data_IF_578575307144
#
_entry.id   IF_578575307144
#
_cell.length_a   1.000
_cell.length_b   1.000
_cell.length_c   1.000
_cell.angle_alpha   90.00
_cell.angle_beta   90.00
_cell.angle_gamma   90.00
#
_symmetry.space_group_name_H-M   'P 1'
#
loop_
_entity.id
_entity.type
_entity.pdbx_description
1 polymer ?
#
# COMPACT_ATOMS: atom_id res chain seq x y z
N UNK A 1 -13.32 -0.30 -11.17
CA UNK A 1 -11.53 -0.79 -11.11
C UNK A 1 -11.42 -1.55 -11.61
N UNK A 2 -10.33 -2.45 -12.45
CA UNK A 2 -9.97 -3.98 -12.87
C UNK A 2 -9.29 -4.42 -11.94
N UNK A 3 -8.96 -5.62 -12.72
CA UNK A 3 -8.27 -6.70 -12.35
C UNK A 3 -6.91 -6.64 -12.11
N UNK A 4 -6.32 -7.10 -11.32
CA UNK A 4 -4.71 -7.33 -12.14
C UNK A 4 -4.24 -8.44 -11.44
N UNK A 5 -3.06 -9.29 -12.19
CA UNK A 5 -2.46 -10.36 -12.31
C UNK A 5 -0.70 -10.05 -11.85
N UNK A 6 -0.26 -10.19 -10.62
CA UNK A 6 0.82 -10.12 -10.24
C UNK A 6 1.89 -11.37 -10.22
N UNK A 7 2.94 -11.90 -11.29
CA UNK A 7 3.62 -13.16 -11.02
C UNK A 7 4.75 -12.47 -9.81
N UNK A 8 4.40 -12.84 -8.43
CA UNK A 8 5.29 -12.80 -7.73
C UNK A 8 6.57 -13.87 -6.51
N UNK A 9 6.74 -14.80 -7.46
CA UNK A 9 7.39 -15.65 -7.82
C UNK A 9 8.50 -15.73 -7.23
N UNK A 10 9.67 -16.21 -6.72
CA UNK A 10 11.30 -15.90 -6.10
C UNK A 10 11.54 -14.46 -5.56
N UNK A 11 10.69 -13.54 -5.25
CA UNK A 11 10.80 -12.62 -4.90
C UNK A 11 10.16 -12.81 -2.99
N UNK A 12 11.65 -12.34 -2.34
CA UNK A 12 11.70 -12.64 -1.05
C UNK A 12 10.85 -11.33 0.01
N UNK A 13 10.15 -11.64 1.10
CA UNK A 13 9.58 -10.61 1.81
C UNK A 13 10.62 -9.74 2.00
N UNK A 14 9.90 -8.79 1.69
CA UNK A 14 8.33 -7.63 1.73
C UNK A 14 8.07 -7.44 0.69
N UNK A 15 8.68 -7.87 -0.37
CA UNK A 15 8.52 -7.32 -1.54
C UNK A 15 6.82 -7.80 -2.21
N UNK A 16 6.78 -9.37 -2.54
CA UNK A 16 5.53 -9.44 -2.70
C UNK A 16 4.04 -9.00 -2.26
N UNK A 17 4.11 -8.89 -0.49
CA UNK A 17 3.15 -8.17 0.02
C UNK A 17 2.90 -6.68 -0.15
N UNK A 18 4.52 -5.51 -0.42
CA UNK A 18 4.49 -4.21 -0.78
C UNK A 18 3.84 -4.06 -2.30
N UNK A 19 4.23 -5.01 -3.33
CA UNK A 19 3.98 -4.72 -4.70
C UNK A 19 2.52 -5.36 -4.57
N UNK A 20 1.84 -6.27 -4.13
CA UNK A 20 0.46 -6.37 -3.72
C UNK A 20 -0.15 -5.17 -3.69
N UNK A 21 -0.13 -4.87 -2.09
CA UNK A 21 -0.70 -3.57 -1.22
C UNK A 21 -1.00 -2.46 -2.36
N UNK A 22 0.38 -2.19 -3.16
CA UNK A 22 0.41 -0.79 -4.10
C UNK A 22 -0.82 -1.70 -5.36
N UNK A 23 -0.86 -2.56 -5.82
CA UNK A 23 -1.65 -2.23 -6.72
C UNK A 23 -2.84 -2.58 -6.36
N UNK A 24 -3.49 -2.96 -5.30
CA UNK A 24 -5.01 -2.41 -4.10
C UNK A 24 -5.38 -1.25 -4.25
N UNK A 25 -4.80 -0.49 -4.48
CA UNK A 25 -4.19 1.23 -4.74
C UNK A 25 -5.02 1.46 -6.14
N UNK A 26 -4.83 0.51 -7.03
CA UNK A 26 -5.20 1.19 -8.85
C UNK A 26 -6.46 0.33 -9.15
N UNK A 27 -6.08 -1.11 -8.63
CA UNK A 27 -6.90 -2.29 -8.55
C UNK A 27 -8.31 -2.68 -7.71
N UNK A 28 -9.36 -2.66 -7.66
CA UNK A 28 -10.15 -3.26 -7.10
C UNK A 28 -9.73 -5.29 -6.59
N UNK A 29 -9.43 -5.72 -7.67
CA UNK A 29 -8.89 -7.47 -7.54
C UNK A 29 -7.57 -7.20 -7.76
N UNK A 30 -6.87 -7.53 -7.05
CA UNK A 30 -5.20 -8.68 -7.47
C UNK A 30 -5.05 -9.80 -7.10
N UNK A 31 -4.63 -10.42 -7.96
CA UNK A 31 -4.35 -12.03 -8.03
C UNK A 31 -3.15 -11.61 -7.89
N UNK A 32 -2.24 -12.18 -7.41
CA UNK A 32 -0.93 -13.04 -6.75
C UNK A 32 -0.09 -14.12 -6.94
N UNK A 33 0.51 -14.57 -7.62
CA UNK A 33 1.22 -15.98 -7.96
C UNK A 33 2.16 -16.03 -6.49
N UNK A 34 2.53 -16.60 -6.24
CA UNK A 34 3.66 -16.85 -5.32
C UNK A 34 3.93 -18.05 -4.85
N UNK A 35 5.59 -18.55 -4.71
CA UNK A 35 5.57 -19.84 -4.76
C UNK A 35 5.84 -20.47 -3.11
N UNK A 36 5.51 -19.99 -2.50
CA UNK A 36 5.46 -20.64 -0.55
C UNK A 36 4.84 -20.05 0.23
N UNK A 37 3.65 -21.42 0.98
CA UNK A 37 3.34 -20.92 2.15
C UNK A 37 2.96 -19.52 3.20
N UNK A 38 4.64 -19.28 3.21
CA UNK A 38 4.67 -18.40 4.18
C UNK A 38 4.57 -17.12 3.03
N UNK A 39 4.43 -16.71 2.02
CA UNK A 39 4.47 -15.52 1.40
C UNK A 39 3.07 -15.36 0.99
N UNK A 40 1.96 -16.62 1.06
CA UNK A 40 0.39 -16.67 1.34
C UNK A 40 0.10 -15.82 2.70
N UNK A 41 0.63 -16.84 3.71
CA UNK A 41 0.41 -16.21 5.08
C UNK A 41 0.61 -14.61 5.11
N UNK A 42 1.88 -14.40 4.40
CA UNK A 42 2.39 -12.70 4.54
C UNK A 42 0.85 -11.23 4.05
N UNK A 43 0.52 -11.88 3.17
CA UNK A 43 -0.79 -11.78 2.19
C UNK A 43 -1.90 -12.02 2.52
N UNK A 44 -2.22 -12.72 3.56
CA UNK A 44 -3.06 -12.82 4.33
C UNK A 44 -3.38 -11.95 5.57
N UNK A 45 -2.26 -11.91 5.76
CA UNK A 45 -1.82 -10.63 7.20
C UNK A 45 -2.13 -9.23 6.41
N UNK A 46 -1.73 -9.07 5.27
CA UNK A 46 -2.04 -7.90 4.77
C UNK A 46 -3.43 -7.21 4.31
N UNK A 47 -4.25 -8.74 3.81
CA UNK A 47 -5.74 -8.32 3.58
C UNK A 47 -6.44 -8.14 5.03
N UNK A 48 -6.24 -9.03 5.81
CA UNK A 48 -6.91 -8.54 6.81
C UNK A 48 -6.21 -7.31 8.01
N UNK A 49 -5.07 -6.78 7.58
CA UNK A 49 -4.82 -5.39 8.49
C UNK A 49 -5.66 -4.13 7.20
N UNK A 50 -5.77 -4.55 6.57
CA UNK A 50 -6.81 -3.53 5.23
C UNK A 50 -7.66 -3.94 5.56
N UNK A 51 -8.34 -4.84 6.50
CA UNK A 51 -9.95 -5.49 6.15
C UNK A 51 -10.17 -5.61 4.93
N UNK A 52 -9.78 -6.98 3.82
CA UNK A 52 -9.97 -6.78 2.58
C UNK A 52 -10.40 -8.22 2.33
N UNK A 53 -11.08 -9.04 1.56
CA UNK A 53 -11.24 -10.06 1.00
C UNK A 53 -10.36 -10.65 0.80
N UNK A 54 -9.64 -12.06 1.24
CA UNK A 54 -8.76 -13.01 0.67
C UNK A 54 -9.38 -14.74 0.04
N UNK A 55 -9.16 -15.22 -1.02
CA UNK A 55 -8.75 -16.22 -1.61
C UNK A 55 -7.78 -16.51 -1.93
N UNK A 56 -7.11 -17.65 -0.91
CA UNK A 56 -5.86 -18.76 -1.85
C UNK A 56 -6.40 -20.21 -2.15
N UNK A 57 -5.66 -20.13 -3.20
CA UNK A 57 -5.61 -21.29 -4.03
C UNK A 57 -4.16 -22.33 -4.07
N UNK A 58 -3.87 -23.05 -3.58
CA UNK A 58 -2.72 -24.04 -3.83
C UNK A 58 -3.28 -24.97 -5.37
N UNK A 59 -2.31 -24.57 -6.20
CA UNK A 59 -2.07 -25.02 -7.45
C UNK A 59 -0.71 -26.36 -7.72
N UNK A 60 0.46 -26.14 -6.73
CA UNK A 60 1.17 -26.94 -6.63
C UNK A 60 1.68 -26.67 -5.20
N UNK A 61 2.81 -26.81 -4.91
CA UNK A 61 3.53 -27.08 -3.71
C UNK A 61 4.90 -25.86 -3.58
N UNK A 62 4.81 -25.56 -4.81
CA UNK A 62 5.69 -24.66 -4.96
C UNK A 62 4.81 -23.25 -5.97
N UNK A 63 3.44 -23.32 -6.07
CA UNK A 63 2.62 -22.35 -6.72
C UNK A 63 1.09 -22.34 -6.05
N UNK A 64 0.83 -21.19 -5.44
CA UNK A 64 0.16 -20.77 -4.87
C UNK A 64 -0.55 -19.59 -5.49
N UNK A 65 -1.59 -19.33 -5.82
CA UNK A 65 -2.40 -18.09 -6.16
C UNK A 65 -3.72 -17.22 -5.10
N UNK A 66 -3.09 -16.30 -4.74
CA UNK A 66 -3.44 -15.48 -3.51
C UNK A 66 -4.60 -14.16 -4.57
N UNK A 67 -5.98 -14.24 -4.41
CA UNK A 67 -6.88 -13.14 -4.74
C UNK A 67 -7.14 -12.35 -3.23
N UNK A 68 -6.62 -11.05 -3.60
CA UNK A 68 -6.92 -9.90 -2.71
C UNK A 68 -8.12 -8.98 -3.24
N UNK A 69 -9.08 -8.77 -2.38
CA UNK A 69 -10.08 -7.80 -3.31
C UNK A 69 -10.48 -6.78 -1.98
N UNK A 70 -9.97 -5.36 -2.50
CA UNK A 70 -10.80 -4.01 -1.68
C UNK A 70 -11.96 -4.03 -1.31
N UNK A 71 -12.79 -4.69 -2.74
CA UNK A 71 -14.37 -4.70 -2.53
C UNK A 71 -14.39 -5.63 -1.28
N UNK A 72 -14.66 -4.66 0.10
CA UNK A 72 -15.44 -5.37 1.07
C UNK A 72 -16.59 -5.04 0.11
N UNK A 73 -17.34 -6.34 0.43
CA UNK A 73 -18.68 -6.77 -0.28
C UNK A 73 -19.63 -5.40 -0.70
N UNK A 74 -19.33 -5.05 -2.05
CA UNK A 74 -20.39 -3.91 -2.36
C UNK A 74 -21.65 -4.52 -2.85
N UNK A 75 -22.08 -5.48 -2.20
CA UNK A 75 -23.48 -6.17 -1.80
C UNK A 75 -24.13 -5.72 -0.47
N UNK A 76 -23.61 -4.54 0.16
CA UNK A 76 -24.45 -4.24 1.09
C UNK A 76 -25.76 -2.88 0.74
N UNK A 77 -26.44 -3.17 1.10
CA UNK A 77 -27.46 -2.96 0.80
C UNK A 77 -28.08 -2.41 -0.28
N UNK A 78 -28.93 -3.57 -1.06
CA UNK A 78 -29.98 -2.63 -1.94
C UNK A 78 -31.35 -2.02 -1.60
N UNK A 79 -31.06 -0.61 -1.94
CA UNK A 79 -32.26 -0.31 -1.53
C UNK A 79 -33.79 -0.59 -2.11
N UNK A 80 -34.17 -1.34 -1.73
CA UNK A 80 -35.64 -1.53 -2.76
C UNK A 80 -36.71 -0.13 -3.05
N UNK A 81 -36.74 0.47 -3.47
CA UNK A 81 -37.48 1.29 -3.92
C UNK A 81 -38.55 0.71 -4.80
N UNK A 82 -39.02 -0.65 -4.93
CA UNK A 82 -40.44 -1.22 -5.91
C UNK A 82 -41.60 -0.67 -4.99
N UNK A 83 -41.76 0.07 -3.73
CA UNK A 83 -43.05 0.42 -3.54
C UNK A 83 -42.93 1.65 -3.54
N UNK A 84 -42.37 2.67 -3.82
CA UNK A 84 -41.87 4.06 -3.47
C UNK A 84 -42.62 4.73 -4.59
N UNK A 85 -43.29 6.14 -4.47
CA UNK A 85 -44.14 7.23 -5.81
C UNK A 85 -42.38 7.63 -6.13
N UNK A 86 -42.72 7.83 -7.45
CA UNK A 86 -42.05 8.60 -8.39
C UNK A 86 -40.48 9.30 -7.78
N UNK A 87 -40.90 10.25 -6.82
CA UNK A 87 -39.98 11.58 -6.15
C UNK A 87 -39.32 10.70 -5.54
N UNK A 88 -39.42 9.59 -4.51
CA UNK A 88 -38.55 9.40 -3.80
C UNK A 88 -37.38 8.13 -3.97
N UNK A 89 -37.53 7.32 -5.30
CA UNK A 89 -36.59 6.65 -5.63
C UNK A 89 -34.73 7.58 -5.86
N UNK A 90 -35.86 8.86 -6.38
CA UNK A 90 -34.20 10.04 -7.00
C UNK A 90 -33.84 10.35 -5.57
N UNK A 91 -34.87 10.57 -4.01
CA UNK A 91 -33.88 10.89 -3.60
C UNK A 91 -33.30 10.06 -2.91
N UNK A 92 -33.83 8.87 -2.43
CA UNK A 92 -33.06 7.97 -1.81
C UNK A 92 -31.54 7.62 -2.50
N UNK A 93 -31.57 7.73 -3.81
CA UNK A 93 -30.59 7.61 -4.91
C UNK A 93 -29.73 8.74 -4.13
N UNK A 94 -29.85 9.88 -3.98
CA UNK A 94 -29.31 11.23 -3.79
C UNK A 94 -28.44 11.16 -2.00
N UNK A 95 -29.10 10.62 -1.31
CA UNK A 95 -29.04 10.13 0.14
C UNK A 95 -28.09 9.21 -0.03
N UNK A 96 -27.68 7.91 -0.54
CA UNK A 96 -27.63 7.12 -0.57
C UNK A 96 -26.01 7.48 -1.13
N UNK A 97 -25.94 8.36 -2.27
CA UNK A 97 -24.95 8.85 -3.21
C UNK A 97 -24.53 9.81 -2.30
N UNK A 98 -24.82 10.42 -0.61
CA UNK A 98 -23.91 11.40 -0.47
C UNK A 98 -22.82 10.74 0.68
N UNK A 99 -23.04 9.63 0.87
CA UNK A 99 -21.97 8.66 1.49
C UNK A 99 -21.36 7.49 1.21
N UNK A 100 -22.22 7.08 -0.04
CA UNK A 100 -21.48 5.80 -1.12
C UNK A 100 -20.88 6.33 -1.97
N UNK A 101 -20.08 6.28 -2.87
CA UNK A 101 -19.52 5.83 -4.14
C UNK A 101 -19.89 4.97 -5.16
N UNK A 102 -20.64 4.15 -4.70
CA UNK A 102 -21.75 2.76 -5.78
C UNK A 102 -23.06 2.59 -4.83
N UNK A 103 -23.88 2.93 -5.70
CA UNK A 103 -25.14 2.40 -5.07
C UNK A 103 -26.03 1.90 -5.93
N UNK A 104 -26.73 0.91 -5.14
CA UNK A 104 -27.75 -0.08 -6.14
C UNK A 104 -29.22 -0.30 -5.51
N UNK A 105 -29.86 0.50 -6.59
CA UNK A 105 -31.34 0.68 -6.71
C UNK A 105 -31.71 -0.41 -7.29
N UNK A 106 -33.34 -1.03 -6.27
CA UNK A 106 -34.68 -1.49 -7.25
C UNK A 106 -35.56 -0.54 -7.14
N UNK A 107 -35.97 -0.54 -8.44
CA UNK A 107 -37.05 0.23 -9.06
C UNK A 107 -37.89 -0.15 -9.67
N UNK A 108 -39.25 -0.43 -9.16
CA UNK A 108 -40.49 -0.75 -10.01
C UNK A 108 -41.02 0.06 -11.02
N UNK A 109 -41.71 0.02 -12.23
CA UNK A 109 -42.09 0.79 -13.03
C UNK A 109 -41.11 1.64 -13.84
N UNK A 110 -41.29 1.74 -15.32
CA UNK A 110 -40.33 2.21 -16.42
C UNK A 110 -39.97 4.22 -16.00
N UNK A 111 -41.45 4.27 -15.83
CA UNK A 111 -41.09 5.74 -15.71
C UNK A 111 -40.32 6.22 -14.27
N UNK A 112 -40.70 5.56 -13.17
CA UNK A 112 -39.42 5.96 -12.25
C UNK A 112 -37.58 5.37 -12.68
N UNK A 113 -37.54 4.03 -12.81
CA UNK A 113 -36.29 3.92 -13.57
C UNK A 113 -35.84 4.91 -14.65
N UNK A 114 -36.16 5.65 -15.26
CA UNK A 114 -36.15 7.08 -16.40
C UNK A 114 -35.82 7.59 -15.47
N UNK A 115 -36.52 8.25 -14.22
CA UNK A 115 -35.73 9.40 -13.78
C UNK A 115 -34.87 9.62 -12.97
N UNK A 116 -34.30 8.32 -12.38
CA UNK A 116 -33.42 7.85 -11.48
C UNK A 116 -31.97 7.67 -12.93
N UNK A 117 -32.21 7.54 -13.68
CA UNK A 117 -31.48 7.27 -15.04
C UNK A 117 -30.90 8.61 -15.51
N UNK A 118 -31.90 9.55 -15.19
CA UNK A 118 -31.67 10.68 -16.10
C UNK A 118 -31.17 11.76 -14.70
N UNK A 119 -31.48 11.77 -13.59
CA UNK A 119 -30.63 12.36 -12.28
C UNK A 119 -29.22 11.82 -12.27
N UNK A 120 -28.98 10.34 -12.55
CA UNK A 120 -27.15 9.96 -12.72
C UNK A 120 -26.60 10.58 -13.82
N UNK A 121 -27.56 11.02 -15.30
CA UNK A 121 -27.23 11.66 -16.40
C UNK A 121 -26.65 12.68 -16.04
N UNK A 122 -27.97 13.77 -15.20
CA UNK A 122 -27.32 15.00 -14.85
C UNK A 122 -26.11 15.12 -13.89
N UNK A 123 -25.78 14.37 -13.66
CA UNK A 123 -24.65 14.46 -12.58
C UNK A 123 -23.63 13.70 -12.71
N UNK A 124 -23.51 12.71 -14.40
CA UNK A 124 -22.53 12.22 -14.96
C UNK A 124 -21.77 11.05 -14.00
N UNK A 125 -22.94 10.70 -13.71
CA UNK A 125 -22.75 9.11 -13.07
C UNK A 125 -22.59 8.04 -14.34
N UNK A 126 -21.65 7.00 -13.96
CA UNK A 126 -21.77 5.96 -14.45
C UNK A 126 -23.08 5.14 -14.01
N UNK A 127 -23.37 4.39 -15.73
CA UNK A 127 -24.82 3.85 -14.57
C UNK A 127 -25.21 2.36 -15.34
N UNK A 128 -25.28 1.35 -14.87
CA UNK A 128 -25.51 0.17 -15.52
C UNK A 128 -26.85 -0.77 -14.88
N UNK A 129 -27.72 -0.88 -15.90
CA UNK A 129 -29.25 -1.65 -15.78
C UNK A 129 -29.21 -2.55 -16.25
N UNK A 130 -30.11 -3.50 -15.07
CA UNK A 130 -30.47 -5.20 -15.74
C UNK A 130 -32.30 -4.77 -15.44
N UNK A 131 -32.94 -5.48 -16.33
CA UNK A 131 -34.36 -5.65 -16.01
C UNK A 131 -34.95 -6.78 -15.69
N UNK A 132 -35.23 -7.29 -14.92
CA UNK A 132 -36.22 -8.43 -14.83
C UNK A 132 -37.77 -8.22 -14.18
N UNK A 133 -38.48 -8.66 -14.58
CA UNK A 133 -39.96 -8.83 -14.30
C UNK A 133 -40.54 -7.43 -14.11
N UNK A 134 -40.45 -6.95 -14.63
CA UNK A 134 -41.23 -5.41 -14.52
C UNK A 134 -39.86 -4.44 -13.03
N UNK A 135 -39.09 -5.01 -12.82
CA UNK A 135 -38.09 -4.31 -11.85
C UNK A 135 -36.61 -3.94 -12.28
N UNK A 136 -36.13 -3.11 -11.98
CA UNK A 136 -35.36 -2.36 -12.65
C UNK A 136 -34.33 -2.57 -11.54
N UNK A 137 -33.21 -3.38 -11.57
CA UNK A 137 -31.28 -2.96 -10.52
C UNK A 137 -30.90 -2.05 -11.56
N UNK A 138 -30.75 -0.86 -10.89
CA UNK A 138 -29.79 0.18 -11.56
C UNK A 138 -29.01 0.31 -10.44
N UNK A 139 -27.39 -0.22 -10.89
CA UNK A 139 -26.39 0.58 -10.25
C UNK A 139 -25.74 1.65 -11.07
N UNK A 140 -25.95 2.52 -10.00
CA UNK A 140 -25.15 4.35 -10.19
C UNK A 140 -23.62 4.32 -9.39
N UNK A 141 -22.72 4.52 -10.48
CA UNK A 141 -20.93 4.82 -10.28
C UNK A 141 -21.12 6.21 -10.16
N UNK A 142 -20.71 6.83 -9.02
CA UNK A 142 -19.82 8.28 -9.16
C UNK A 142 -18.73 8.05 -10.26
N UNK A 143 -18.09 9.03 -10.91
CA UNK A 143 -16.99 9.28 -11.55
C UNK A 143 -16.46 9.80 -10.09
N UNK A 144 -15.74 9.42 -9.35
CA UNK A 144 -14.60 10.38 -8.87
C UNK A 144 -13.68 10.76 -10.16
N UNK A 145 -13.18 11.95 -10.11
CA UNK A 145 -11.88 12.45 -10.72
C UNK A 145 -10.64 11.72 -9.54
N UNK A 146 -10.70 10.57 -10.15
CA UNK A 146 -9.46 10.14 -9.77
C UNK A 146 -8.17 11.34 -9.81
N UNK A 147 -8.23 12.14 -8.63
CA UNK A 147 -7.02 12.59 -8.78
C UNK A 147 -5.77 11.58 -8.78
N UNK A 148 -5.19 11.89 -9.64
CA UNK A 148 -3.62 11.05 -9.76
C UNK A 148 -3.27 11.40 -8.71
N UNK A 149 -3.67 11.32 -7.29
CA UNK A 149 -3.13 11.18 -6.02
C UNK A 149 -1.51 9.95 -6.59
N UNK A 150 -0.15 10.47 -7.00
CA UNK A 150 1.18 10.03 -6.73
C UNK A 150 0.99 10.66 -5.70
N UNK A 151 1.50 9.50 -5.12
CA UNK A 151 1.44 9.40 -3.03
C UNK A 151 2.62 10.21 -3.31
N UNK A 152 2.56 11.72 -3.12
CA UNK A 152 3.73 12.32 -2.62
C UNK A 152 4.18 11.70 -1.40
N UNK A 153 5.29 10.66 -0.89
CA UNK A 153 5.90 10.59 -0.04
C UNK A 153 6.35 11.85 0.80
N UNK A 154 6.16 12.19 1.83
CA UNK A 154 5.82 13.07 3.03
C UNK A 154 7.05 12.99 4.11
N UNK A 155 7.86 13.64 4.01
CA UNK A 155 8.47 13.45 4.85
C UNK A 155 7.94 13.88 6.70
N UNK A 156 8.44 12.48 7.58
CA UNK A 156 8.09 13.58 9.08
C UNK A 156 8.61 13.86 9.50
N UNK A 157 8.71 14.69 10.14
CA UNK A 157 10.04 15.85 10.84
C UNK A 157 10.18 15.04 12.03
N UNK A 158 9.54 14.35 12.80
CA UNK A 158 9.32 13.80 14.06
C UNK A 158 9.73 12.68 14.15
N UNK A 159 10.33 11.67 12.95
CA UNK A 159 11.61 10.62 13.29
C UNK A 159 12.41 10.45 12.75
N UNK A 160 13.23 9.41 13.15
CA UNK A 160 14.82 9.32 12.37
C UNK A 160 14.75 7.56 12.41
N UNK A 161 15.97 6.97 11.77
CA UNK A 161 15.95 5.48 11.85
C UNK A 161 17.42 5.28 12.69
N UNK A 162 17.60 4.57 12.75
CA UNK A 162 18.81 4.24 13.63
C UNK A 162 19.54 3.30 13.08
N UNK A 163 20.57 2.70 12.45
CA UNK A 163 21.18 1.32 12.22
C UNK A 163 22.45 1.39 12.33
N UNK A 164 22.61 0.37 13.37
CA UNK A 164 23.92 0.38 13.86
C UNK A 164 24.82 -1.27 13.51
N UNK A 165 23.74 -2.11 12.41
CA UNK A 165 24.44 -2.91 12.16
C UNK A 165 24.34 -3.33 10.84
N UNK A 166 25.32 -4.62 10.10
CA UNK A 166 24.98 -4.68 8.64
C UNK A 166 23.80 -5.61 8.79
N UNK A 167 23.10 -6.16 9.83
CA UNK A 167 21.78 -7.42 9.86
C UNK A 167 20.91 -6.31 10.63
N UNK A 168 20.04 -7.15 10.72
CA UNK A 168 18.70 -6.92 11.78
C UNK A 168 18.55 -7.59 12.54
N UNK A 169 18.46 -7.47 13.90
CA UNK A 169 18.37 -7.85 15.00
C UNK A 169 20.13 -8.99 15.67
N UNK A 170 19.84 -9.80 16.28
CA UNK A 170 20.66 -10.59 16.79
C UNK A 170 20.97 -11.74 17.00
N UNK A 171 20.26 -12.22 15.52
CA UNK A 171 20.33 -13.65 15.35
C UNK A 171 20.96 -14.25 14.54
N UNK A 172 20.95 -15.10 13.44
CA UNK A 172 22.15 -15.44 12.23
C UNK A 172 22.13 -14.61 11.36
N UNK A 173 23.27 -14.26 10.90
CA UNK A 173 23.94 -13.60 10.13
C UNK A 173 23.24 -13.27 8.74
N UNK A 174 22.90 -14.53 8.06
CA UNK A 174 22.70 -15.02 6.96
C UNK A 174 20.69 -14.13 6.79
N UNK A 175 19.88 -14.34 7.73
CA UNK A 175 18.76 -14.32 8.20
C UNK A 175 18.95 -12.56 8.21
N UNK A 176 19.36 -11.82 9.41
CA UNK A 176 19.91 -10.64 9.56
C UNK A 176 20.19 -10.08 8.40
N UNK A 177 20.44 -10.16 7.47
CA UNK A 177 20.89 -9.40 6.17
C UNK A 177 19.97 -9.60 5.07
N UNK A 178 19.12 -10.77 4.85
CA UNK A 178 17.76 -10.36 4.29
C UNK A 178 16.88 -9.90 4.72
N UNK A 179 16.59 -9.43 6.26
CA UNK A 179 15.67 -8.67 7.13
C UNK A 179 16.40 -7.05 6.99
N UNK A 180 17.46 -6.50 6.96
CA UNK A 180 17.73 -5.28 6.89
C UNK A 180 17.42 -5.04 5.50
N UNK A 181 17.68 -5.49 4.35
CA UNK A 181 17.10 -5.25 3.47
C UNK A 181 15.65 -4.91 3.24
N UNK A 182 15.40 -6.53 3.33
CA UNK A 182 13.85 -6.36 3.59
C UNK A 182 13.41 -5.00 4.63
N UNK A 183 13.23 -4.47 5.52
CA UNK A 183 13.45 -3.37 5.96
C UNK A 183 13.67 -2.35 5.31
N UNK A 184 14.36 -1.85 4.84
CA UNK A 184 14.92 -0.84 3.94
C UNK A 184 14.15 -0.67 2.43
N UNK A 185 13.68 -1.95 2.08
CA UNK A 185 13.01 -1.82 0.83
C UNK A 185 11.39 -1.68 0.98
N UNK A 186 10.74 -1.72 2.78
CA UNK A 186 9.82 -1.65 2.98
C UNK A 186 9.54 -0.44 3.30
N UNK A 187 11.01 0.39 4.37
CA UNK A 187 11.12 1.85 4.59
C UNK A 187 10.60 2.64 3.22
N UNK A 188 11.24 2.22 2.12
CA UNK A 188 10.88 2.95 0.65
C UNK A 188 9.37 3.03 -0.04
N UNK A 189 8.90 2.42 0.91
CA UNK A 189 7.45 2.22 0.29
C UNK A 189 6.64 2.36 1.41
N UNK A 190 6.78 3.70 2.61
CA UNK A 190 5.89 3.92 3.49
C UNK A 190 5.68 5.59 2.90
N UNK A 191 3.98 5.86 2.99
CA UNK A 191 3.52 7.07 2.69
C UNK A 191 4.72 8.35 3.50
N UNK A 192 5.20 7.90 4.56
CA UNK A 192 5.85 8.96 5.49
C UNK A 192 7.20 8.21 5.72
N UNK A 193 7.90 8.73 4.93
CA UNK A 193 9.74 8.91 5.48
C UNK A 193 10.34 9.30 6.28
N UNK A 194 11.49 8.73 7.09
CA UNK A 194 12.24 9.49 7.78
C UNK A 194 12.26 10.12 7.97
N UNK A 195 12.53 11.58 9.12
CA UNK A 195 13.86 12.81 9.02
C UNK A 195 15.22 12.17 7.95
N UNK A 196 15.47 11.31 8.82
CA UNK A 196 17.14 10.93 8.53
C UNK A 196 17.59 9.61 9.15
N UNK A 197 18.36 8.66 8.15
CA UNK A 197 18.70 7.85 8.55
C UNK A 197 20.05 8.04 8.79
N UNK A 198 20.50 7.45 10.66
CA UNK A 198 21.83 7.60 10.66
C UNK A 198 22.51 6.34 10.93
N UNK A 199 23.74 6.27 10.37
CA UNK A 199 24.48 4.72 10.29
C UNK A 199 25.73 4.67 11.07
N UNK A 200 25.74 3.68 12.06
CA UNK A 200 27.09 3.82 12.98
C UNK A 200 27.69 2.24 13.12
N UNK A 201 28.97 1.94 13.63
CA UNK A 201 29.07 1.28 14.05
C UNK A 201 29.02 0.11 12.27
N UNK A 202 29.07 -1.21 12.50
CA UNK A 202 28.70 -2.11 11.14
C UNK A 202 27.83 -1.74 10.40
N UNK A 203 26.50 -0.71 10.78
CA UNK A 203 26.01 0.10 9.77
C UNK A 203 26.55 0.73 9.09
N UNK A 204 27.54 1.47 9.51
CA UNK A 204 28.63 2.01 8.05
C UNK A 204 28.90 1.52 6.77
N UNK A 205 28.48 0.15 7.15
CA UNK A 205 29.14 -1.03 5.71
C UNK A 205 28.10 -1.03 5.03
N UNK A 206 26.62 -0.30 5.27
CA UNK A 206 25.73 -0.71 4.30
C UNK A 206 25.58 0.66 3.45
N UNK A 207 26.33 1.75 4.03
CA UNK A 207 26.75 2.88 2.59
C UNK A 207 27.60 2.77 1.97
N UNK A 208 28.50 1.30 1.72
CA UNK A 208 29.71 1.25 1.08
C UNK A 208 29.22 1.09 -0.09
N UNK A 209 30.25 1.33 -1.02
CA UNK A 209 30.28 0.94 -2.40
C UNK A 209 30.03 -0.29 -3.22
N UNK A 210 30.99 -1.12 -2.05
CA UNK A 210 31.19 -2.33 -2.78
C UNK A 210 30.80 -3.75 -1.68
N UNK A 211 30.62 -3.37 -0.71
CA UNK A 211 30.06 -4.27 -0.04
C UNK A 211 28.62 -4.32 0.66
N UNK A 212 27.57 -2.81 0.35
CA UNK A 212 26.41 -3.01 0.31
C UNK A 212 25.57 -3.52 -0.71
N UNK A 213 24.31 -4.28 0.19
CA UNK A 213 23.70 -4.80 -1.02
C UNK A 213 22.53 -4.42 -1.26
N UNK A 214 22.06 -3.15 -0.25
CA UNK A 214 21.11 -2.06 -0.15
C UNK A 214 21.35 -0.98 -0.28
N UNK A 215 21.88 -0.67 -1.47
CA UNK A 215 22.63 0.92 -2.35
C UNK A 215 21.09 1.87 -2.99
N UNK A 216 20.23 0.41 -3.38
CA UNK A 216 19.36 1.01 -4.47
C UNK A 216 18.26 1.42 -3.64
N UNK A 217 18.03 1.01 -2.56
CA UNK A 217 17.12 1.49 -1.20
C UNK A 217 17.20 2.62 -0.60
N UNK A 218 18.87 3.05 -0.46
CA UNK A 218 19.29 3.84 0.47
C UNK A 218 19.28 4.97 -0.85
N UNK A 219 19.62 4.90 -2.03
CA UNK A 219 19.66 6.09 -3.11
C UNK A 219 18.05 6.41 -3.27
N UNK A 220 17.18 5.79 -3.05
CA UNK A 220 15.47 6.12 -3.29
C UNK A 220 15.48 6.57 -2.31
N UNK A 221 15.50 6.30 -1.46
CA UNK A 221 15.08 6.86 0.52
C UNK A 221 16.01 8.52 0.49
N UNK A 222 17.40 8.38 -0.15
CA UNK A 222 17.61 9.96 -0.42
C UNK A 222 17.26 10.63 -1.82
N UNK A 223 16.90 10.61 -2.65
CA UNK A 223 15.88 11.41 -3.65
C UNK A 223 15.08 11.60 -2.99
N UNK A 224 14.22 10.92 -2.17
CA UNK A 224 13.02 11.58 -1.72
C UNK A 224 13.30 12.14 -0.44
N UNK A 225 14.71 12.73 -0.26
CA UNK A 225 14.80 13.93 0.76
C UNK A 225 15.09 12.98 2.01
N UNK A 226 15.62 12.10 2.34
CA UNK A 226 15.96 11.19 3.69
C UNK A 226 16.75 11.48 3.99
N UNK A 227 17.72 12.06 4.76
CA UNK A 227 19.17 12.94 5.05
C UNK A 227 19.91 11.37 5.54
N UNK A 228 20.78 10.86 4.69
CA UNK A 228 21.90 9.89 5.13
C UNK A 228 23.10 10.23 5.64
N UNK A 229 23.11 10.21 7.06
CA UNK A 229 24.79 10.12 7.72
C UNK A 229 25.30 9.04 8.11
N UNK A 230 26.59 8.87 7.84
CA UNK A 230 27.49 7.31 8.28
C UNK A 230 28.79 8.37 9.54
N UNK A 231 28.64 7.68 10.52
CA UNK A 231 29.41 8.19 12.00
C UNK A 231 31.29 7.80 11.23
N UNK A 232 31.70 9.21 11.08
CA UNK A 232 33.00 9.33 10.35
C UNK A 232 33.86 8.37 11.44
N UNK A 233 33.96 7.97 12.39
CA UNK A 233 34.79 7.26 12.94
C UNK A 233 34.68 5.71 12.62
N UNK A 234 33.61 5.45 12.21
CA UNK A 234 33.24 3.96 12.08
C UNK A 234 33.99 3.70 10.69
N UNK A 235 33.44 4.96 9.91
CA UNK A 235 34.26 5.01 7.98
C UNK A 235 35.54 4.95 8.18
N UNK A 236 36.20 5.58 8.96
CA UNK A 236 37.68 5.28 8.92
C UNK A 236 37.68 3.83 9.83
N UNK A 237 37.50 3.24 10.57
CA UNK A 237 37.12 2.20 11.01
C UNK A 237 37.35 0.79 10.29
N UNK A 238 35.89 0.96 9.42
CA UNK A 238 35.74 -0.12 8.37
C UNK A 238 36.42 0.25 7.25
N UNK A 239 36.77 1.07 6.68
CA UNK A 239 37.43 2.05 5.32
C UNK A 239 36.54 2.32 3.87
N UNK A 240 35.48 2.62 4.80
CA UNK A 240 34.26 2.68 4.38
C UNK A 240 34.72 3.92 2.77
N UNK A 241 34.01 3.41 1.73
CA UNK A 241 33.96 4.34 0.54
C UNK A 241 32.17 4.44 0.05
N UNK A 242 31.99 5.48 1.00
CA UNK A 242 30.78 6.25 0.60
C UNK A 242 29.88 6.28 -0.77
N UNK A 243 29.03 6.06 -0.72
CA UNK A 243 28.49 5.30 -2.11
C UNK A 243 26.96 6.40 -1.96
N UNK A 244 26.94 6.64 -0.60
CA UNK A 244 25.28 7.63 -0.11
C UNK A 244 24.97 8.27 0.92
N UNK A 245 25.04 9.87 0.87
CA UNK A 245 24.90 10.41 2.25
C UNK A 245 26.27 11.26 2.45
N UNK A 246 26.57 11.50 3.21
CA UNK A 246 27.08 12.49 4.23
C UNK A 246 27.87 12.03 5.73
N UNK A 247 29.01 11.94 5.66
CA UNK A 247 29.77 12.36 6.46
C UNK A 247 28.95 12.41 8.06
N UNK A 248 29.09 12.33 9.49
CA UNK A 248 28.48 12.87 10.63
C UNK A 248 29.61 12.62 11.90
N UNK A 249 29.28 13.40 13.06
CA UNK A 249 30.06 12.22 13.73
C UNK A 249 29.43 12.23 15.05
N UNK A 250 29.99 11.84 16.16
CA UNK A 250 28.72 11.16 17.54
C UNK A 250 28.19 12.73 18.05
N UNK A 251 28.68 13.73 18.08
CA UNK A 251 28.20 15.05 18.61
C UNK A 251 26.61 15.09 17.35
N UNK A 252 26.75 15.10 16.74
CA UNK A 252 25.69 15.47 16.13
C UNK A 252 24.23 14.59 15.72
N UNK A 253 24.79 13.10 16.23
CA UNK A 253 24.30 12.25 16.01
C UNK A 253 23.46 11.80 17.42
N UNK A 254 23.60 12.52 18.42
CA UNK A 254 23.06 12.53 19.65
C UNK A 254 22.32 13.41 19.67
N UNK A 255 22.99 14.35 18.95
CA UNK A 255 21.66 16.04 18.79
C UNK A 255 20.59 15.63 17.86
N UNK A 256 21.37 14.84 16.92
CA UNK A 256 19.76 14.59 15.77
C UNK A 256 18.62 13.31 17.09
N UNK A 257 19.14 12.55 17.45
CA UNK A 257 18.83 11.67 18.67
C UNK A 257 17.70 12.30 19.61
N UNK A 258 18.28 13.34 20.37
CA UNK A 258 17.44 13.77 20.95
C UNK A 258 16.93 14.65 20.82
N UNK A 259 16.62 15.61 19.41
CA UNK A 259 15.95 16.15 19.09
C UNK A 259 14.23 15.57 18.21
N UNK A 260 14.97 14.60 17.63
CA UNK A 260 13.62 13.23 17.63
C UNK A 260 12.67 12.88 18.62
N UNK A 261 11.24 13.21 18.06
CA UNK A 261 10.36 12.49 18.92
C UNK A 261 10.11 11.06 19.02
N UNK A 262 10.93 10.25 17.79
CA UNK A 262 10.68 8.78 17.60
C UNK A 262 12.02 8.06 16.80
N UNK A 263 12.49 7.42 17.79
CA UNK A 263 13.66 6.58 16.96
C UNK A 263 13.58 5.71 16.69
N UNK A 264 13.83 4.61 15.52
CA UNK A 264 13.20 3.43 15.00
C UNK A 264 14.53 2.92 15.05
N UNK A 265 14.61 1.34 15.40
CA UNK A 265 15.99 0.68 15.17
C UNK A 265 16.19 -0.73 14.57
N UNK A 266 15.96 -0.99 13.86
CA UNK A 266 15.91 -2.44 13.73
C UNK A 266 16.91 -3.06 13.69
#
# INVERSE_FOLDING_TARGET
>A
MGSYKLDARGMSCPIPVVKTKKLLEEYSLVETTVDNIIATENLRKLAEQLNYKIDVKEISKDKYIVTISNENDIFNKIIDTSKDKCVLPVIQAKRALEKDTVVNLKVSGEENAKKVIEFAKEKNYKVNIREENEIYEIIIEKEEEKANIELLQVKDENYIVVINKKIMGHGSEELGSKLIKGFLYALTEQELLPKKILFYNEGALLVDKTRSDVLKELEELEKNGVEILCCGACKDYYTVDLAVGNTTNMYFIVEDMRKSSRIIRP
#
